data_IF_883412236199
#
_entry.id   IF_883412236199
#
_cell.length_a   1.000
_cell.length_b   1.000
_cell.length_c   1.000
_cell.angle_alpha   90.00
_cell.angle_beta   90.00
_cell.angle_gamma   90.00
#
_symmetry.space_group_name_H-M   'P 1'
#
loop_
_entity.id
_entity.type
_entity.pdbx_description
1 polymer ?
2 non-polymer ?
3 non-polymer ?
4 non-polymer ?
5 non-polymer ?
6 non-polymer ?
7 water ?
#
# COMPACT_ATOMS: atom_id res chain seq x y z
N UNK A 9 12.75 15.23 -13.75
CA UNK A 9 11.56 16.03 -13.35
C UNK A 9 10.23 15.47 -13.92
N UNK A 10 10.08 14.14 -13.96
CA UNK A 10 8.98 13.42 -14.68
C UNK A 10 8.31 12.45 -13.68
N UNK A 11 6.98 12.34 -13.74
CA UNK A 11 6.15 11.36 -12.99
C UNK A 11 5.76 10.22 -13.94
N UNK A 12 6.07 8.99 -13.55
CA UNK A 12 5.61 7.77 -14.26
C UNK A 12 4.22 7.36 -13.81
N UNK A 13 3.45 6.75 -14.71
CA UNK A 13 2.10 6.19 -14.44
C UNK A 13 1.95 4.85 -15.15
N UNK A 14 1.52 3.81 -14.45
CA UNK A 14 1.24 2.50 -15.12
C UNK A 14 -0.22 2.15 -14.85
N UNK A 15 -0.90 1.70 -15.90
CA UNK A 15 -2.31 1.28 -15.91
C UNK A 15 -2.49 0.34 -17.09
N UNK A 16 -3.06 -0.84 -16.85
CA UNK A 16 -3.42 -1.78 -17.95
C UNK A 16 -4.78 -2.40 -17.62
N UNK A 17 -5.75 -2.25 -18.54
CA UNK A 17 -7.17 -2.68 -18.43
C UNK A 17 -7.23 -4.21 -18.25
N UNK A 18 -6.18 -4.98 -18.58
CA UNK A 18 -6.26 -6.45 -18.46
C UNK A 18 -6.41 -6.81 -16.98
N UNK A 19 -6.04 -5.91 -16.06
CA UNK A 19 -6.12 -6.17 -14.60
C UNK A 19 -7.59 -6.14 -14.13
N UNK A 20 -8.51 -5.60 -14.93
CA UNK A 20 -9.96 -5.65 -14.67
C UNK A 20 -10.51 -7.10 -14.80
N UNK A 21 -9.81 -7.99 -15.51
CA UNK A 21 -10.27 -9.39 -15.81
C UNK A 21 -10.53 -10.20 -14.53
N UNK A 22 -9.81 -9.96 -13.42
CA UNK A 22 -10.01 -10.63 -12.11
C UNK A 22 -11.34 -10.14 -11.52
N UNK A 23 -12.27 -11.05 -11.27
CA UNK A 23 -13.65 -10.73 -10.80
C UNK A 23 -14.13 -11.86 -9.92
N UNK A 24 -15.24 -11.61 -9.25
CA UNK A 24 -15.95 -12.54 -8.35
C UNK A 24 -17.18 -13.08 -9.08
N UNK A 25 -17.10 -14.29 -9.65
CA UNK A 25 -18.14 -14.82 -10.56
C UNK A 25 -19.41 -15.11 -9.76
N UNK A 26 -19.33 -15.26 -8.42
CA UNK A 26 -20.45 -15.63 -7.50
C UNK A 26 -21.21 -14.39 -6.99
N UNK A 27 -20.57 -13.22 -6.93
CA UNK A 27 -21.12 -11.99 -6.29
C UNK A 27 -20.58 -10.80 -7.08
N UNK A 28 -21.28 -10.39 -8.13
CA UNK A 28 -20.80 -9.35 -9.06
C UNK A 28 -20.77 -7.97 -8.39
N UNK A 29 -21.25 -7.81 -7.14
CA UNK A 29 -21.23 -6.50 -6.44
C UNK A 29 -20.21 -6.47 -5.30
N UNK A 30 -19.41 -7.53 -5.11
CA UNK A 30 -18.24 -7.54 -4.18
C UNK A 30 -17.52 -6.21 -4.33
N UNK A 31 -17.09 -5.53 -3.25
CA UNK A 31 -16.54 -4.19 -3.37
C UNK A 31 -15.18 -4.07 -4.12
N UNK A 32 -14.33 -5.11 -4.10
CA UNK A 32 -13.08 -5.18 -4.91
C UNK A 32 -13.45 -5.37 -6.39
N UNK A 33 -14.02 -4.32 -7.01
CA UNK A 33 -14.59 -4.30 -8.38
C UNK A 33 -13.49 -4.08 -9.40
N UNK A 34 -13.62 -4.71 -10.58
CA UNK A 34 -12.77 -4.41 -11.74
C UNK A 34 -12.67 -2.90 -12.07
N UNK A 35 -13.74 -2.17 -11.81
CA UNK A 35 -13.88 -0.78 -12.31
C UNK A 35 -13.20 0.17 -11.30
N UNK A 36 -12.61 -0.37 -10.22
CA UNK A 36 -11.76 0.43 -9.30
C UNK A 36 -10.64 1.11 -10.10
N UNK A 37 -9.90 0.35 -10.89
CA UNK A 37 -8.71 0.87 -11.64
C UNK A 37 -9.21 1.65 -12.87
N UNK A 38 -10.22 1.17 -13.60
CA UNK A 38 -10.76 1.91 -14.78
C UNK A 38 -11.31 3.28 -14.35
N UNK A 39 -11.93 3.37 -13.17
CA UNK A 39 -12.49 4.66 -12.67
C UNK A 39 -11.34 5.60 -12.25
N UNK A 40 -10.29 5.09 -11.60
CA UNK A 40 -9.13 5.94 -11.26
C UNK A 40 -8.53 6.48 -12.56
N UNK A 41 -8.30 5.64 -13.56
CA UNK A 41 -7.63 6.04 -14.83
C UNK A 41 -8.47 7.13 -15.53
N UNK A 42 -9.75 6.88 -15.73
CA UNK A 42 -10.72 7.83 -16.35
C UNK A 42 -10.60 9.21 -15.68
N UNK A 43 -10.45 9.25 -14.34
CA UNK A 43 -10.44 10.53 -13.56
C UNK A 43 -9.11 11.25 -13.81
N UNK A 44 -8.02 10.51 -13.97
CA UNK A 44 -6.70 11.11 -14.30
C UNK A 44 -6.84 11.78 -15.69
N UNK A 45 -7.58 11.17 -16.60
CA UNK A 45 -7.79 11.76 -17.95
C UNK A 45 -8.65 13.02 -17.84
N UNK A 46 -9.71 13.02 -17.02
CA UNK A 46 -10.65 14.16 -16.85
C UNK A 46 -9.92 15.38 -16.25
N UNK A 47 -9.01 15.15 -15.30
CA UNK A 47 -8.21 16.21 -14.64
C UNK A 47 -6.94 16.55 -15.46
N UNK A 48 -6.76 15.92 -16.62
CA UNK A 48 -5.68 16.21 -17.61
C UNK A 48 -4.33 15.92 -16.97
N UNK A 49 -4.30 15.03 -15.98
CA UNK A 49 -3.06 14.53 -15.32
C UNK A 49 -2.40 13.42 -16.17
N UNK A 50 -3.16 12.73 -17.01
CA UNK A 50 -2.62 11.57 -17.77
C UNK A 50 -1.51 12.05 -18.72
N UNK A 51 -1.81 13.06 -19.55
CA UNK A 51 -0.93 13.54 -20.65
C UNK A 51 0.32 14.18 -20.09
N UNK A 52 0.33 14.54 -18.81
CA UNK A 52 1.50 15.15 -18.10
C UNK A 52 2.42 14.06 -17.54
N UNK A 53 2.02 12.79 -17.59
CA UNK A 53 2.81 11.70 -17.01
C UNK A 53 3.51 11.00 -18.15
N UNK A 54 4.56 10.25 -17.81
CA UNK A 54 5.24 9.28 -18.70
C UNK A 54 4.58 7.91 -18.52
N UNK A 55 4.00 7.36 -19.58
CA UNK A 55 3.34 6.04 -19.51
C UNK A 55 4.40 4.93 -19.45
N UNK A 56 4.52 4.24 -18.30
CA UNK A 56 5.37 3.04 -18.08
C UNK A 56 4.55 1.82 -18.42
N UNK A 57 4.99 0.97 -19.38
CA UNK A 57 4.21 -0.21 -19.76
C UNK A 57 4.11 -1.18 -18.58
N UNK A 58 3.04 -1.98 -18.55
CA UNK A 58 2.85 -3.12 -17.65
C UNK A 58 3.64 -4.33 -18.19
N UNK A 59 3.99 -5.27 -17.32
CA UNK A 59 4.54 -6.59 -17.74
C UNK A 59 4.11 -7.62 -16.69
N UNK A 60 4.20 -8.89 -17.03
CA UNK A 60 3.99 -9.96 -16.01
C UNK A 60 5.25 -10.01 -15.14
N UNK A 61 5.12 -10.09 -13.83
CA UNK A 61 6.20 -10.66 -12.99
C UNK A 61 6.51 -12.08 -13.48
N UNK A 62 7.72 -12.56 -13.24
CA UNK A 62 8.14 -13.97 -13.43
C UNK A 62 7.97 -14.70 -12.11
N UNK A 63 8.05 -16.01 -12.14
CA UNK A 63 8.00 -16.91 -10.97
C UNK A 63 9.28 -16.77 -10.13
N UNK A 64 10.43 -16.52 -10.77
CA UNK A 64 11.68 -16.25 -10.05
C UNK A 64 11.46 -14.98 -9.18
N UNK A 65 10.83 -13.96 -9.74
CA UNK A 65 10.59 -12.66 -9.06
C UNK A 65 9.59 -12.86 -7.93
N UNK A 66 8.59 -13.71 -8.10
CA UNK A 66 7.59 -13.99 -7.04
C UNK A 66 8.30 -14.72 -5.89
N UNK A 67 9.30 -15.54 -6.17
CA UNK A 67 10.06 -16.27 -5.13
C UNK A 67 10.96 -15.30 -4.35
N UNK A 68 10.98 -13.99 -4.71
CA UNK A 68 11.67 -12.96 -3.87
C UNK A 68 11.03 -12.89 -2.47
N UNK A 69 9.70 -13.09 -2.36
CA UNK A 69 8.93 -13.00 -1.10
C UNK A 69 8.12 -14.25 -0.75
N UNK A 70 7.76 -15.09 -1.74
CA UNK A 70 6.74 -16.15 -1.56
C UNK A 70 7.39 -17.53 -1.72
N UNK A 71 6.78 -18.57 -1.16
CA UNK A 71 7.26 -19.98 -1.28
C UNK A 71 6.76 -20.59 -2.60
N UNK A 72 7.45 -21.64 -3.04
CA UNK A 72 7.12 -22.50 -4.21
C UNK A 72 5.68 -23.01 -4.14
N UNK A 73 5.23 -23.48 -2.96
CA UNK A 73 3.88 -24.05 -2.74
C UNK A 73 2.85 -22.99 -3.14
N UNK A 74 2.92 -21.83 -2.48
CA UNK A 74 1.96 -20.73 -2.64
C UNK A 74 1.92 -20.32 -4.13
N UNK A 75 3.08 -20.08 -4.73
CA UNK A 75 3.16 -19.63 -6.15
C UNK A 75 2.47 -20.67 -7.04
N UNK A 76 2.72 -21.95 -6.76
CA UNK A 76 2.23 -23.09 -7.58
C UNK A 76 0.70 -23.22 -7.43
N UNK A 77 0.19 -23.14 -6.20
CA UNK A 77 -1.27 -23.27 -5.90
C UNK A 77 -2.06 -22.18 -6.67
N UNK A 78 -1.58 -20.92 -6.68
CA UNK A 78 -2.24 -19.76 -7.37
C UNK A 78 -2.10 -19.93 -8.87
N UNK A 79 -0.93 -20.34 -9.36
CA UNK A 79 -0.69 -20.58 -10.80
C UNK A 79 -1.74 -21.59 -11.25
N UNK A 80 -1.91 -22.65 -10.46
CA UNK A 80 -2.85 -23.75 -10.81
C UNK A 80 -4.31 -23.22 -10.98
N UNK A 81 -4.65 -22.02 -10.45
CA UNK A 81 -6.05 -21.51 -10.46
C UNK A 81 -6.48 -21.15 -11.90
N UNK A 82 -5.52 -20.91 -12.77
CA UNK A 82 -5.76 -20.56 -14.20
C UNK A 82 -6.63 -21.61 -14.89
N UNK A 83 -6.45 -22.88 -14.54
CA UNK A 83 -6.98 -24.07 -15.26
C UNK A 83 -8.16 -24.67 -14.48
N UNK A 84 -8.44 -24.15 -13.28
CA UNK A 84 -9.49 -24.66 -12.37
C UNK A 84 -10.87 -24.27 -12.89
N UNK A 85 -11.84 -25.18 -12.71
CA UNK A 85 -13.29 -24.96 -12.97
C UNK A 85 -13.86 -24.26 -11.74
N UNK A 86 -15.01 -23.56 -11.87
CA UNK A 86 -15.56 -22.75 -10.79
C UNK A 86 -15.59 -23.44 -9.41
N UNK A 87 -16.10 -24.68 -9.37
CA UNK A 87 -16.21 -25.53 -8.16
C UNK A 87 -14.88 -25.59 -7.40
N UNK A 88 -13.78 -25.76 -8.13
CA UNK A 88 -12.42 -25.90 -7.55
C UNK A 88 -11.94 -24.50 -7.15
N UNK A 89 -12.27 -23.48 -7.94
CA UNK A 89 -11.94 -22.07 -7.61
C UNK A 89 -12.59 -21.70 -6.27
N UNK A 90 -13.90 -21.94 -6.14
CA UNK A 90 -14.67 -21.70 -4.89
C UNK A 90 -13.93 -22.38 -3.75
N UNK A 91 -13.61 -23.67 -3.95
CA UNK A 91 -12.96 -24.52 -2.90
C UNK A 91 -11.61 -23.92 -2.52
N UNK A 92 -10.85 -23.45 -3.52
CA UNK A 92 -9.51 -22.84 -3.30
C UNK A 92 -9.64 -21.53 -2.51
N UNK A 93 -10.52 -20.61 -2.94
CA UNK A 93 -10.76 -19.33 -2.24
C UNK A 93 -11.02 -19.50 -0.76
N UNK A 94 -11.84 -20.50 -0.40
CA UNK A 94 -12.34 -20.77 0.97
C UNK A 94 -11.24 -21.35 1.87
N UNK A 95 -10.10 -21.78 1.32
CA UNK A 95 -8.96 -22.24 2.18
C UNK A 95 -8.21 -21.03 2.77
N UNK A 96 -8.44 -19.80 2.27
CA UNK A 96 -7.87 -18.54 2.82
C UNK A 96 -8.97 -17.66 3.45
N UNK A 97 -8.54 -16.67 4.21
CA UNK A 97 -9.42 -15.64 4.83
C UNK A 97 -9.77 -14.59 3.76
N UNK A 98 -11.02 -14.57 3.25
CA UNK A 98 -11.57 -13.50 2.38
C UNK A 98 -10.76 -13.34 1.07
N UNK A 99 -10.72 -14.42 0.30
CA UNK A 99 -10.24 -14.49 -1.10
C UNK A 99 -11.39 -15.02 -1.98
N UNK A 100 -11.59 -14.39 -3.14
CA UNK A 100 -12.32 -14.94 -4.30
C UNK A 100 -11.31 -15.08 -5.45
N UNK A 101 -11.40 -16.16 -6.23
CA UNK A 101 -10.48 -16.44 -7.36
C UNK A 101 -11.28 -16.70 -8.64
N UNK A 102 -10.78 -16.19 -9.76
CA UNK A 102 -11.22 -16.51 -11.14
C UNK A 102 -10.02 -17.01 -11.97
N UNK A 103 -10.33 -17.46 -13.17
CA UNK A 103 -9.38 -18.00 -14.17
C UNK A 103 -8.25 -16.99 -14.38
N UNK A 104 -8.59 -15.71 -14.35
CA UNK A 104 -7.73 -14.60 -14.82
C UNK A 104 -6.93 -13.99 -13.66
N UNK A 105 -7.15 -14.47 -12.42
CA UNK A 105 -6.68 -13.84 -11.16
C UNK A 105 -5.16 -13.83 -11.08
N UNK A 106 -4.53 -14.98 -11.30
CA UNK A 106 -3.06 -15.20 -11.19
C UNK A 106 -2.36 -14.24 -12.16
N UNK A 107 -2.91 -14.14 -13.37
CA UNK A 107 -2.39 -13.25 -14.43
C UNK A 107 -2.56 -11.78 -14.01
N UNK A 108 -3.72 -11.40 -13.47
CA UNK A 108 -3.94 -10.05 -12.88
C UNK A 108 -2.95 -9.81 -11.75
N UNK A 109 -2.69 -10.78 -10.87
CA UNK A 109 -1.76 -10.62 -9.72
C UNK A 109 -0.32 -10.43 -10.24
N UNK A 110 0.12 -11.24 -11.21
CA UNK A 110 1.45 -11.09 -11.90
C UNK A 110 1.59 -9.70 -12.54
N UNK A 111 0.52 -9.21 -13.19
CA UNK A 111 0.52 -7.92 -13.93
C UNK A 111 0.63 -6.78 -12.90
N UNK A 112 0.00 -6.92 -11.74
CA UNK A 112 0.05 -5.85 -10.72
C UNK A 112 1.49 -5.76 -10.16
N UNK A 113 2.15 -6.90 -9.98
CA UNK A 113 3.53 -6.96 -9.46
C UNK A 113 4.56 -6.48 -10.52
N UNK A 114 4.46 -6.96 -11.76
CA UNK A 114 5.40 -6.56 -12.82
C UNK A 114 5.29 -5.08 -13.16
N UNK A 115 4.08 -4.52 -13.11
CA UNK A 115 3.83 -3.08 -13.33
C UNK A 115 4.63 -2.23 -12.32
N UNK A 116 4.66 -2.67 -11.06
CA UNK A 116 5.37 -1.99 -9.96
C UNK A 116 6.89 -2.15 -10.13
N UNK A 117 7.34 -3.33 -10.57
CA UNK A 117 8.76 -3.55 -10.92
C UNK A 117 9.17 -2.54 -12.01
N UNK A 118 8.48 -2.50 -13.14
CA UNK A 118 8.77 -1.54 -14.24
C UNK A 118 8.77 -0.11 -13.69
N UNK A 119 7.83 0.24 -12.80
CA UNK A 119 7.77 1.56 -12.15
C UNK A 119 9.05 1.78 -11.34
N UNK A 120 9.41 0.80 -10.51
CA UNK A 120 10.57 0.90 -9.60
C UNK A 120 11.87 1.03 -10.42
N UNK A 121 11.93 0.34 -11.57
CA UNK A 121 13.09 0.39 -12.50
C UNK A 121 13.19 1.80 -13.09
N UNK A 122 12.08 2.38 -13.55
CA UNK A 122 12.00 3.73 -14.16
C UNK A 122 12.54 4.75 -13.15
N UNK A 123 12.17 4.61 -11.89
CA UNK A 123 12.66 5.51 -10.82
C UNK A 123 14.16 5.29 -10.65
N UNK A 124 14.62 4.05 -10.49
CA UNK A 124 16.03 3.80 -10.10
C UNK A 124 17.01 3.93 -11.30
N UNK A 125 16.54 3.89 -12.53
CA UNK A 125 17.35 4.22 -13.74
C UNK A 125 17.34 5.73 -14.00
N UNK A 126 16.48 6.52 -13.36
CA UNK A 126 16.35 7.97 -13.65
C UNK A 126 15.46 8.29 -14.86
N UNK A 127 14.79 7.31 -15.47
CA UNK A 127 13.80 7.58 -16.55
C UNK A 127 12.70 8.51 -15.98
N UNK A 128 12.32 8.31 -14.71
CA UNK A 128 11.41 9.24 -13.97
C UNK A 128 11.95 9.49 -12.56
N UNK A 129 11.35 10.47 -11.89
CA UNK A 129 11.62 10.93 -10.50
C UNK A 129 10.80 10.06 -9.50
N UNK A 130 9.51 9.89 -9.80
CA UNK A 130 8.46 9.27 -8.95
C UNK A 130 7.39 8.66 -9.87
N UNK A 131 6.49 7.84 -9.34
CA UNK A 131 5.51 7.14 -10.21
C UNK A 131 4.27 6.74 -9.42
N UNK A 132 3.14 6.54 -10.11
CA UNK A 132 1.90 5.93 -9.54
C UNK A 132 1.63 4.65 -10.31
N UNK A 133 1.11 3.63 -9.63
CA UNK A 133 0.73 2.35 -10.26
C UNK A 133 -0.75 2.09 -9.94
N UNK A 134 -1.62 2.14 -10.95
CA UNK A 134 -3.08 1.90 -10.82
C UNK A 134 -3.32 0.42 -11.10
N UNK A 135 -3.17 -0.39 -10.07
CA UNK A 135 -3.18 -1.86 -10.26
C UNK A 135 -4.16 -2.51 -9.29
N UNK A 136 -4.62 -3.70 -9.68
CA UNK A 136 -5.40 -4.65 -8.84
C UNK A 136 -5.07 -6.03 -9.38
N UNK A 137 -5.27 -7.10 -8.58
CA UNK A 137 -5.71 -6.98 -7.19
C UNK A 137 -4.60 -6.51 -6.24
N UNK A 138 -4.96 -5.99 -5.06
CA UNK A 138 -3.99 -5.48 -4.09
C UNK A 138 -3.12 -6.59 -3.48
N UNK A 139 -2.23 -6.22 -2.54
CA UNK A 139 -1.12 -7.07 -2.10
C UNK A 139 -0.82 -7.17 -0.62
N UNK A 140 -1.07 -6.15 0.20
CA UNK A 140 -0.38 -6.01 1.51
C UNK A 140 -0.78 -7.13 2.50
N UNK A 141 -1.88 -7.84 2.27
CA UNK A 141 -2.33 -8.89 3.19
C UNK A 141 -1.70 -10.24 2.82
N UNK A 142 -1.13 -10.38 1.62
CA UNK A 142 -0.52 -11.65 1.17
C UNK A 142 0.76 -11.88 1.97
N UNK A 143 0.90 -13.07 2.54
CA UNK A 143 2.11 -13.49 3.27
C UNK A 143 2.93 -14.43 2.39
N UNK A 144 4.12 -14.80 2.87
CA UNK A 144 5.09 -15.67 2.20
C UNK A 144 4.35 -16.93 1.68
N UNK A 145 3.52 -17.58 2.52
CA UNK A 145 2.93 -18.91 2.19
C UNK A 145 1.40 -18.91 1.97
N UNK A 146 0.66 -17.79 2.06
CA UNK A 146 -0.81 -17.77 1.75
C UNK A 146 -1.34 -16.43 1.24
N UNK A 147 -2.50 -16.49 0.60
CA UNK A 147 -3.32 -15.36 0.13
C UNK A 147 -4.27 -14.99 1.27
N UNK A 148 -4.82 -13.78 1.27
CA UNK A 148 -5.56 -13.19 2.41
C UNK A 148 -6.10 -11.81 2.03
N UNK A 149 -7.34 -11.52 2.42
CA UNK A 149 -7.95 -10.19 2.30
C UNK A 149 -7.82 -9.64 0.89
N UNK A 150 -8.19 -10.42 -0.13
CA UNK A 150 -8.32 -10.02 -1.55
C UNK A 150 -6.93 -9.98 -2.22
N UNK A 151 -5.86 -10.37 -1.50
CA UNK A 151 -4.44 -10.28 -1.95
C UNK A 151 -3.84 -11.67 -2.21
N UNK A 152 -3.20 -11.83 -3.37
CA UNK A 152 -2.55 -13.10 -3.80
C UNK A 152 -1.05 -13.08 -3.51
N UNK A 153 -0.35 -12.08 -4.03
CA UNK A 153 1.10 -11.87 -3.81
C UNK A 153 1.28 -10.47 -3.27
N UNK A 154 2.31 -10.22 -2.47
CA UNK A 154 2.51 -8.92 -1.81
C UNK A 154 3.27 -8.01 -2.77
N UNK A 155 2.55 -7.28 -3.61
CA UNK A 155 3.10 -6.36 -4.62
C UNK A 155 4.18 -5.45 -4.00
N UNK A 156 3.89 -4.75 -2.93
CA UNK A 156 4.81 -3.74 -2.36
C UNK A 156 6.04 -4.45 -1.82
N UNK A 157 5.87 -5.61 -1.16
CA UNK A 157 7.02 -6.36 -0.61
C UNK A 157 7.89 -6.85 -1.77
N UNK A 158 7.29 -7.30 -2.88
CA UNK A 158 8.11 -7.82 -4.00
C UNK A 158 8.86 -6.65 -4.64
N UNK A 159 8.25 -5.46 -4.69
CA UNK A 159 8.87 -4.27 -5.35
C UNK A 159 10.10 -3.85 -4.53
N UNK A 160 9.95 -3.78 -3.22
CA UNK A 160 11.08 -3.56 -2.31
C UNK A 160 12.24 -4.53 -2.62
N UNK A 161 11.98 -5.83 -2.85
CA UNK A 161 13.08 -6.82 -3.09
C UNK A 161 13.65 -6.63 -4.50
N UNK A 162 12.78 -6.33 -5.44
CA UNK A 162 13.16 -6.12 -6.85
C UNK A 162 14.15 -4.95 -6.92
N UNK A 163 13.85 -3.86 -6.20
CA UNK A 163 14.73 -2.66 -6.13
C UNK A 163 16.14 -3.07 -5.71
N UNK A 164 16.22 -3.87 -4.63
CA UNK A 164 17.48 -4.29 -3.98
C UNK A 164 18.23 -5.19 -4.95
N UNK A 165 17.50 -5.97 -5.76
CA UNK A 165 18.06 -6.97 -6.73
C UNK A 165 18.70 -6.28 -7.96
N UNK A 166 18.33 -5.04 -8.29
CA UNK A 166 18.93 -4.23 -9.40
C UNK A 166 19.79 -3.10 -8.83
N UNK A 167 20.01 -3.03 -7.53
CA UNK A 167 20.91 -2.04 -6.91
C UNK A 167 21.84 -2.77 -5.95
N UNK A 168 21.51 -2.84 -4.67
CA UNK A 168 22.28 -3.60 -3.67
C UNK A 168 21.33 -4.13 -2.58
N UNK A 169 21.66 -5.31 -2.03
CA UNK A 169 20.82 -6.08 -1.06
C UNK A 169 20.36 -5.15 0.08
N UNK A 170 21.22 -4.23 0.55
CA UNK A 170 20.94 -3.31 1.68
C UNK A 170 20.32 -1.97 1.21
N UNK A 171 19.86 -1.83 -0.06
CA UNK A 171 19.17 -0.57 -0.47
C UNK A 171 18.07 -0.25 0.53
N UNK A 172 18.06 0.95 1.11
CA UNK A 172 17.15 1.33 2.21
C UNK A 172 15.81 1.72 1.61
N UNK A 173 14.78 0.89 1.86
CA UNK A 173 13.40 1.06 1.34
C UNK A 173 12.50 1.28 2.53
N UNK A 174 11.71 2.34 2.45
CA UNK A 174 10.65 2.64 3.42
C UNK A 174 9.34 2.29 2.75
N UNK A 175 8.53 1.48 3.43
CA UNK A 175 7.12 1.21 3.02
C UNK A 175 6.18 1.91 4.01
N UNK A 176 5.41 2.86 3.48
CA UNK A 176 4.35 3.60 4.21
C UNK A 176 3.01 3.06 3.70
N UNK A 177 2.23 2.48 4.60
CA UNK A 177 0.97 1.76 4.34
C UNK A 177 -0.17 2.55 5.00
N UNK A 178 -0.85 3.39 4.23
CA UNK A 178 -1.90 4.31 4.76
C UNK A 178 -3.28 3.75 4.37
N UNK A 179 -3.29 2.58 3.76
CA UNK A 179 -4.51 1.75 3.64
C UNK A 179 -5.03 1.55 5.07
N UNK A 180 -6.33 1.59 5.29
CA UNK A 180 -6.95 1.60 6.65
C UNK A 180 -6.68 0.28 7.38
N UNK A 181 -6.39 -0.77 6.62
CA UNK A 181 -6.18 -2.16 7.13
C UNK A 181 -4.68 -2.37 7.33
N UNK A 182 -4.34 -3.16 8.34
CA UNK A 182 -2.92 -3.47 8.64
C UNK A 182 -2.38 -4.36 7.52
N UNK A 183 -1.17 -4.07 7.04
CA UNK A 183 -0.45 -4.95 6.09
C UNK A 183 0.20 -6.11 6.82
N UNK A 184 -0.61 -7.08 7.25
CA UNK A 184 -0.15 -8.29 7.98
C UNK A 184 1.00 -8.93 7.19
N UNK A 185 0.88 -9.04 5.87
CA UNK A 185 1.93 -9.72 5.06
C UNK A 185 3.21 -8.89 4.99
N UNK A 186 3.10 -7.62 4.62
CA UNK A 186 4.28 -6.72 4.56
C UNK A 186 5.05 -6.84 5.88
N UNK A 187 4.37 -6.73 7.00
CA UNK A 187 5.03 -6.72 8.33
C UNK A 187 5.83 -8.02 8.48
N UNK A 188 5.24 -9.15 8.08
CA UNK A 188 5.81 -10.50 8.39
C UNK A 188 7.04 -10.71 7.51
N UNK A 189 6.92 -10.39 6.23
CA UNK A 189 8.00 -10.59 5.23
C UNK A 189 9.25 -9.85 5.70
N UNK A 190 9.11 -8.67 6.28
CA UNK A 190 10.27 -7.81 6.58
C UNK A 190 10.52 -7.69 8.09
N UNK A 191 9.93 -8.52 8.94
CA UNK A 191 9.93 -8.28 10.40
C UNK A 191 11.34 -8.42 10.97
N UNK A 192 12.21 -9.17 10.30
CA UNK A 192 13.62 -9.42 10.74
C UNK A 192 14.62 -8.56 9.97
N UNK A 193 14.16 -7.58 9.21
CA UNK A 193 14.95 -6.86 8.20
C UNK A 193 15.15 -5.39 8.60
N UNK A 194 16.40 -4.91 8.58
CA UNK A 194 16.73 -3.49 8.88
C UNK A 194 16.81 -2.70 7.56
N UNK A 195 16.83 -3.36 6.42
CA UNK A 195 16.97 -2.68 5.10
C UNK A 195 15.60 -2.14 4.66
N UNK A 196 14.51 -2.70 5.19
CA UNK A 196 13.12 -2.30 4.81
C UNK A 196 12.36 -1.92 6.08
N UNK A 197 12.17 -0.63 6.27
CA UNK A 197 11.33 -0.06 7.36
C UNK A 197 9.87 -0.10 6.89
N UNK A 198 9.02 -0.78 7.62
CA UNK A 198 7.56 -0.81 7.40
C UNK A 198 6.88 0.11 8.43
N UNK A 199 6.00 1.02 7.96
CA UNK A 199 5.15 1.90 8.80
C UNK A 199 3.71 1.86 8.27
N UNK A 200 2.83 1.36 9.13
CA UNK A 200 1.38 1.20 8.88
C UNK A 200 0.58 2.08 9.86
N UNK A 201 -0.33 2.86 9.31
CA UNK A 201 -1.43 3.49 10.05
C UNK A 201 -2.65 2.62 9.71
N UNK A 202 -3.45 2.25 10.70
CA UNK A 202 -4.55 1.27 10.52
C UNK A 202 -5.58 1.41 11.64
N UNK A 203 -6.84 1.25 11.30
CA UNK A 203 -7.90 1.05 12.30
C UNK A 203 -7.63 -0.30 12.98
N UNK A 204 -7.70 -0.37 14.32
CA UNK A 204 -7.36 -1.59 15.08
C UNK A 204 -8.56 -2.06 15.92
N UNK A 205 -9.17 -1.16 16.69
CA UNK A 205 -10.30 -1.42 17.63
C UNK A 205 -9.99 -2.67 18.49
N UNK A 206 -8.77 -2.79 19.02
CA UNK A 206 -8.27 -3.89 19.91
C UNK A 206 -8.52 -5.25 19.26
N UNK A 207 -8.40 -5.32 17.94
CA UNK A 207 -8.50 -6.58 17.17
C UNK A 207 -9.91 -6.84 16.61
N UNK A 208 -10.87 -5.94 16.76
CA UNK A 208 -12.24 -6.16 16.23
C UNK A 208 -12.27 -5.87 14.71
N UNK A 209 -11.32 -5.08 14.24
CA UNK A 209 -11.28 -4.59 12.83
C UNK A 209 -10.35 -5.52 12.06
N UNK A 210 -10.69 -5.83 10.81
CA UNK A 210 -9.98 -6.80 9.93
C UNK A 210 -8.55 -6.34 9.73
N UNK A 211 -7.52 -7.23 9.75
CA UNK A 211 -7.65 -8.70 9.80
C UNK A 211 -7.51 -9.32 11.21
N UNK A 212 -7.91 -8.58 12.24
CA UNK A 212 -8.43 -9.19 13.48
C UNK A 212 -7.30 -9.86 14.30
N UNK A 213 -6.09 -9.34 14.27
CA UNK A 213 -4.91 -9.96 14.97
C UNK A 213 -4.13 -8.91 15.78
N UNK A 214 -3.48 -9.34 16.87
CA UNK A 214 -2.68 -8.47 17.79
C UNK A 214 -1.32 -8.11 17.15
N UNK A 215 -1.01 -8.68 15.98
CA UNK A 215 0.24 -8.35 15.23
C UNK A 215 0.21 -6.89 14.77
N UNK A 216 -0.97 -6.24 14.75
CA UNK A 216 -1.15 -4.86 14.27
C UNK A 216 -1.02 -3.83 15.41
N UNK A 217 -0.78 -4.27 16.65
CA UNK A 217 -0.59 -3.36 17.82
C UNK A 217 0.80 -2.70 17.79
N UNK A 218 0.93 -1.58 18.50
CA UNK A 218 2.11 -0.67 18.53
C UNK A 218 3.35 -1.37 19.11
N UNK A 219 3.19 -2.45 19.90
CA UNK A 219 4.31 -3.14 20.63
C UNK A 219 5.00 -4.14 19.69
N UNK A 220 4.50 -4.31 18.46
CA UNK A 220 5.14 -5.15 17.43
C UNK A 220 6.13 -4.26 16.67
N UNK A 221 7.38 -4.24 17.13
CA UNK A 221 8.40 -3.23 16.73
C UNK A 221 9.42 -3.91 15.82
N UNK A 222 9.23 -5.20 15.57
CA UNK A 222 10.15 -6.02 14.77
C UNK A 222 11.00 -6.92 15.66
N UNK A 223 11.73 -7.85 15.03
CA UNK A 223 12.49 -8.93 15.71
C UNK A 223 13.94 -8.94 15.23
N UNK A 224 14.85 -9.34 16.13
CA UNK A 224 16.28 -9.57 15.82
C UNK A 224 16.93 -8.29 15.33
N UNK A 225 17.48 -8.29 14.13
CA UNK A 225 18.15 -7.10 13.55
C UNK A 225 17.11 -6.07 13.07
N UNK A 226 15.84 -6.49 12.96
CA UNK A 226 14.72 -5.63 12.49
C UNK A 226 13.92 -5.03 13.63
N UNK A 227 14.45 -5.06 14.84
CA UNK A 227 13.85 -4.41 16.01
C UNK A 227 13.98 -2.89 15.81
N UNK A 228 12.86 -2.18 15.77
CA UNK A 228 12.77 -0.73 15.48
C UNK A 228 12.22 -0.50 14.07
N UNK A 229 12.33 -1.46 13.16
CA UNK A 229 12.07 -1.20 11.71
C UNK A 229 10.68 -1.69 11.32
N UNK A 230 9.81 -1.88 12.31
CA UNK A 230 8.38 -2.19 12.14
C UNK A 230 7.59 -1.26 13.05
N UNK A 231 6.94 -0.27 12.45
CA UNK A 231 6.18 0.77 13.19
C UNK A 231 4.72 0.63 12.79
N UNK A 232 3.90 0.16 13.75
CA UNK A 232 2.41 0.10 13.69
C UNK A 232 1.80 1.29 14.45
N UNK A 233 0.86 1.98 13.82
CA UNK A 233 0.07 3.10 14.40
C UNK A 233 -1.40 2.70 14.40
N UNK A 234 -1.86 2.04 15.49
CA UNK A 234 -3.21 1.48 15.54
C UNK A 234 -4.21 2.46 16.16
N UNK A 235 -5.30 2.71 15.42
CA UNK A 235 -6.41 3.61 15.86
C UNK A 235 -7.47 2.82 16.60
N UNK A 236 -8.02 3.37 17.68
CA UNK A 236 -9.14 2.81 18.48
C UNK A 236 -10.16 3.89 18.81
N UNK A 237 -11.45 3.54 19.01
CA UNK A 237 -12.54 4.47 19.35
C UNK A 237 -13.10 5.22 18.12
N UNK A 238 -13.34 4.52 17.00
CA UNK A 238 -14.14 4.98 15.85
C UNK A 238 -13.45 6.08 15.04
N UNK A 239 -14.26 6.92 14.38
CA UNK A 239 -13.93 7.76 13.19
C UNK A 239 -12.66 8.61 13.44
N UNK A 240 -11.77 8.66 12.43
CA UNK A 240 -10.51 9.45 12.33
C UNK A 240 -10.45 10.07 10.94
N UNK A 241 -9.85 11.25 10.78
CA UNK A 241 -9.62 11.91 9.48
C UNK A 241 -8.28 12.64 9.37
N UNK A 242 -8.25 13.70 8.57
CA UNK A 242 -7.04 14.52 8.28
C UNK A 242 -6.29 14.87 9.57
N UNK A 243 -6.92 15.43 10.62
CA UNK A 243 -6.14 15.87 11.78
C UNK A 243 -5.29 14.76 12.40
N UNK A 244 -5.85 13.55 12.57
CA UNK A 244 -5.16 12.44 13.27
C UNK A 244 -4.02 11.91 12.37
N UNK A 245 -4.20 11.93 11.03
CA UNK A 245 -3.19 11.40 10.07
C UNK A 245 -2.03 12.41 9.94
N UNK A 246 -2.37 13.69 9.77
CA UNK A 246 -1.39 14.82 9.84
C UNK A 246 -0.55 14.69 11.13
N UNK A 247 -1.18 14.56 12.29
CA UNK A 247 -0.47 14.43 13.58
C UNK A 247 0.44 13.20 13.58
N UNK A 248 -0.03 12.04 13.15
CA UNK A 248 0.82 10.83 13.22
C UNK A 248 2.03 11.04 12.29
N UNK A 249 1.81 11.63 11.11
CA UNK A 249 2.88 12.03 10.15
C UNK A 249 3.85 13.03 10.80
N UNK A 250 3.36 14.02 11.54
CA UNK A 250 4.21 15.06 12.19
C UNK A 250 5.11 14.41 13.25
N UNK A 251 4.58 13.56 14.11
CA UNK A 251 5.30 13.08 15.32
C UNK A 251 6.00 11.75 15.10
N UNK A 252 5.60 10.92 14.12
CA UNK A 252 6.06 9.51 14.02
C UNK A 252 6.64 9.21 12.65
N UNK A 253 5.80 9.25 11.61
CA UNK A 253 6.18 8.80 10.23
C UNK A 253 7.39 9.62 9.78
N UNK A 254 7.30 10.94 9.78
CA UNK A 254 8.30 11.81 9.11
C UNK A 254 9.59 11.87 9.94
N UNK A 255 9.57 12.04 11.28
CA UNK A 255 10.81 11.93 12.06
C UNK A 255 11.48 10.57 11.90
N UNK A 256 10.73 9.47 11.90
CA UNK A 256 11.35 8.12 11.79
C UNK A 256 11.93 7.93 10.39
N UNK A 257 11.21 8.31 9.32
CA UNK A 257 11.70 8.22 7.93
C UNK A 257 13.00 9.02 7.76
N UNK A 258 13.05 10.27 8.24
CA UNK A 258 14.27 11.13 8.11
C UNK A 258 15.47 10.45 8.77
N UNK A 259 15.33 9.87 9.98
CA UNK A 259 16.47 9.21 10.68
C UNK A 259 16.85 7.86 10.02
N UNK A 260 15.94 7.25 9.26
CA UNK A 260 16.19 6.00 8.49
C UNK A 260 16.94 6.34 7.17
N UNK A 261 16.61 7.50 6.61
CA UNK A 261 17.14 7.99 5.32
C UNK A 261 16.92 6.93 4.24
N UNK A 262 15.67 6.66 3.81
CA UNK A 262 15.43 5.76 2.69
C UNK A 262 16.01 6.27 1.37
N UNK A 263 16.43 5.34 0.52
CA UNK A 263 16.91 5.55 -0.87
C UNK A 263 15.75 5.31 -1.85
N UNK A 264 14.65 4.69 -1.38
CA UNK A 264 13.36 4.60 -2.11
C UNK A 264 12.23 4.56 -1.10
N UNK A 265 11.15 5.30 -1.38
CA UNK A 265 9.84 5.24 -0.67
C UNK A 265 8.83 4.51 -1.56
N UNK A 266 8.21 3.45 -1.02
CA UNK A 266 7.00 2.76 -1.55
C UNK A 266 5.77 3.10 -0.69
N UNK A 267 4.69 3.56 -1.32
CA UNK A 267 3.41 3.73 -0.60
C UNK A 267 2.46 2.60 -1.00
N UNK A 268 2.10 1.77 -0.04
CA UNK A 268 0.89 0.91 -0.10
C UNK A 268 -0.30 1.83 0.11
N UNK A 269 -0.82 2.36 -0.99
CA UNK A 269 -1.84 3.43 -1.04
C UNK A 269 -3.22 2.82 -1.23
N UNK A 270 -3.77 2.28 -0.16
CA UNK A 270 -5.22 2.06 -0.03
C UNK A 270 -5.90 3.38 0.21
N UNK A 271 -7.06 3.57 -0.40
CA UNK A 271 -7.92 4.77 -0.22
C UNK A 271 -9.19 4.35 0.52
N UNK A 272 -9.08 3.34 1.39
CA UNK A 272 -10.24 2.92 2.23
C UNK A 272 -10.33 3.75 3.51
N UNK A 273 -9.42 4.68 3.79
CA UNK A 273 -9.60 5.60 4.93
C UNK A 273 -10.30 6.87 4.42
N UNK A 274 -10.73 6.88 3.16
CA UNK A 274 -11.39 8.07 2.54
C UNK A 274 -12.77 8.33 3.18
N UNK A 275 -13.14 9.59 3.29
CA UNK A 275 -14.56 9.97 3.41
C UNK A 275 -15.30 9.23 2.29
N UNK A 276 -16.38 8.50 2.63
CA UNK A 276 -17.24 7.78 1.67
C UNK A 276 -17.02 6.26 1.66
N UNK A 277 -15.90 5.77 2.18
CA UNK A 277 -15.56 4.33 2.07
C UNK A 277 -16.49 3.57 3.02
N UNK A 278 -17.23 2.56 2.50
CA UNK A 278 -18.15 1.80 3.33
C UNK A 278 -17.45 0.78 4.24
N UNK A 279 -16.16 0.50 4.05
CA UNK A 279 -15.45 -0.55 4.84
C UNK A 279 -14.55 0.07 5.92
N UNK A 280 -14.16 1.34 5.78
CA UNK A 280 -13.10 1.94 6.62
C UNK A 280 -13.71 2.69 7.79
N UNK A 281 -14.75 3.49 7.54
CA UNK A 281 -15.43 4.34 8.53
C UNK A 281 -14.71 5.66 8.80
N UNK A 282 -13.64 5.97 8.09
CA UNK A 282 -12.81 7.18 8.32
C UNK A 282 -13.17 8.28 7.32
N UNK A 283 -12.61 9.48 7.54
CA UNK A 283 -12.98 10.73 6.80
C UNK A 283 -11.72 11.44 6.28
N UNK A 284 -10.69 10.69 5.90
CA UNK A 284 -9.45 11.28 5.32
C UNK A 284 -9.87 11.87 3.98
N UNK A 285 -9.65 13.17 3.77
CA UNK A 285 -10.19 13.88 2.58
C UNK A 285 -9.16 13.75 1.48
N UNK A 286 -9.54 13.99 0.20
CA UNK A 286 -8.59 13.98 -0.90
C UNK A 286 -7.39 14.94 -0.67
N UNK A 287 -7.68 16.14 -0.17
CA UNK A 287 -6.63 17.12 0.24
C UNK A 287 -5.75 16.52 1.37
N UNK A 288 -6.33 15.74 2.27
CA UNK A 288 -5.56 15.01 3.29
C UNK A 288 -4.51 14.12 2.64
N UNK A 289 -4.92 13.38 1.60
CA UNK A 289 -4.04 12.45 0.84
C UNK A 289 -2.95 13.24 0.10
N UNK A 290 -3.27 14.38 -0.51
CA UNK A 290 -2.28 15.29 -1.14
C UNK A 290 -1.22 15.71 -0.12
N UNK A 291 -1.60 16.10 1.09
CA UNK A 291 -0.58 16.56 2.07
C UNK A 291 0.33 15.37 2.40
N UNK A 292 -0.23 14.22 2.78
CA UNK A 292 0.56 12.99 3.06
C UNK A 292 1.58 12.72 1.95
N UNK A 293 1.14 12.75 0.69
CA UNK A 293 2.00 12.54 -0.49
C UNK A 293 3.13 13.58 -0.52
N UNK A 294 2.80 14.86 -0.34
CA UNK A 294 3.76 15.96 -0.47
C UNK A 294 4.84 15.84 0.60
N UNK A 295 4.50 15.45 1.84
CA UNK A 295 5.52 15.27 2.90
C UNK A 295 6.49 14.14 2.49
N UNK A 296 5.98 13.03 1.97
CA UNK A 296 6.83 11.88 1.58
C UNK A 296 7.76 12.29 0.43
N UNK A 297 7.38 13.26 -0.40
CA UNK A 297 8.24 13.75 -1.52
C UNK A 297 9.54 14.39 -1.00
N UNK A 298 9.55 14.83 0.26
CA UNK A 298 10.76 15.38 0.94
C UNK A 298 11.79 14.28 1.19
N UNK A 299 11.42 12.99 1.11
CA UNK A 299 12.31 11.84 1.41
C UNK A 299 12.99 11.30 0.15
N UNK A 300 14.15 10.64 0.36
CA UNK A 300 14.89 9.83 -0.65
C UNK A 300 15.01 10.61 -1.96
N UNK A 301 15.28 11.92 -1.90
CA UNK A 301 15.41 12.85 -3.05
C UNK A 301 14.20 12.71 -4.02
N UNK A 302 12.99 12.41 -3.49
CA UNK A 302 11.70 12.45 -4.21
C UNK A 302 11.36 11.14 -4.90
N UNK A 303 12.15 10.09 -4.68
CA UNK A 303 11.95 8.74 -5.28
C UNK A 303 10.86 8.01 -4.50
N UNK A 304 9.62 8.25 -4.92
CA UNK A 304 8.36 7.73 -4.32
C UNK A 304 7.63 6.93 -5.37
N UNK A 305 7.20 5.75 -4.99
CA UNK A 305 6.24 4.97 -5.81
C UNK A 305 4.94 4.75 -5.01
N UNK A 306 3.82 5.26 -5.53
CA UNK A 306 2.48 5.12 -4.93
C UNK A 306 1.79 3.93 -5.60
N UNK A 307 1.49 2.89 -4.82
CA UNK A 307 0.93 1.60 -5.31
C UNK A 307 -0.49 1.46 -4.75
N UNK A 308 -1.50 1.32 -5.61
CA UNK A 308 -2.92 1.11 -5.19
C UNK A 308 -3.08 -0.20 -4.41
N UNK A 309 -3.63 -0.12 -3.20
CA UNK A 309 -4.08 -1.26 -2.36
C UNK A 309 -5.62 -1.26 -2.31
N UNK A 310 -6.25 -1.05 -1.16
CA UNK A 310 -7.72 -1.05 -1.05
C UNK A 310 -8.32 0.32 -1.32
N UNK A 311 -9.56 0.55 -0.89
CA UNK A 311 -10.40 1.68 -1.29
C UNK A 311 -11.51 1.23 -2.23
N UNK A 312 -12.76 1.39 -1.80
CA UNK A 312 -13.93 0.75 -2.44
C UNK A 312 -15.02 1.74 -2.78
N UNK A 313 -14.91 3.02 -2.40
CA UNK A 313 -15.85 4.07 -2.92
C UNK A 313 -15.25 4.63 -4.20
N UNK A 314 -15.85 4.32 -5.35
CA UNK A 314 -15.25 4.60 -6.68
C UNK A 314 -14.95 6.12 -6.83
N UNK A 315 -15.82 7.01 -6.40
CA UNK A 315 -15.60 8.48 -6.50
C UNK A 315 -14.44 8.89 -5.58
N UNK A 316 -14.42 8.41 -4.34
CA UNK A 316 -13.39 8.72 -3.31
C UNK A 316 -11.99 8.25 -3.73
N UNK A 317 -11.84 7.02 -4.20
CA UNK A 317 -10.51 6.50 -4.60
C UNK A 317 -10.08 7.23 -5.87
N UNK A 318 -11.01 7.53 -6.81
CA UNK A 318 -10.72 8.30 -8.06
C UNK A 318 -10.20 9.70 -7.69
N UNK A 319 -10.89 10.41 -6.80
CA UNK A 319 -10.51 11.78 -6.39
C UNK A 319 -9.18 11.73 -5.63
N UNK A 320 -9.07 10.87 -4.62
CA UNK A 320 -7.90 10.79 -3.72
C UNK A 320 -6.62 10.38 -4.47
N UNK A 321 -6.67 9.37 -5.34
CA UNK A 321 -5.41 8.93 -5.99
C UNK A 321 -4.97 9.99 -7.01
N UNK A 322 -5.90 10.52 -7.81
CA UNK A 322 -5.68 11.62 -8.79
C UNK A 322 -5.04 12.81 -8.06
N UNK A 323 -5.46 13.04 -6.83
CA UNK A 323 -4.92 14.14 -6.00
C UNK A 323 -3.45 13.84 -5.63
N UNK A 324 -3.11 12.59 -5.32
CA UNK A 324 -1.70 12.18 -5.04
C UNK A 324 -0.82 12.33 -6.28
N UNK A 325 -1.32 12.02 -7.48
CA UNK A 325 -0.56 12.12 -8.74
C UNK A 325 -0.26 13.61 -8.97
N UNK A 326 -1.26 14.46 -8.76
CA UNK A 326 -1.13 15.94 -8.85
C UNK A 326 0.07 16.41 -8.00
N UNK A 327 0.21 15.98 -6.74
CA UNK A 327 1.38 16.31 -5.89
C UNK A 327 2.70 15.78 -6.50
N UNK A 328 2.72 14.54 -6.96
CA UNK A 328 3.92 13.94 -7.58
C UNK A 328 4.35 14.77 -8.80
N UNK A 329 3.41 15.27 -9.60
CA UNK A 329 3.67 16.12 -10.78
C UNK A 329 4.17 17.51 -10.36
N UNK A 330 4.19 17.80 -9.06
CA UNK A 330 4.76 19.02 -8.47
C UNK A 330 3.72 20.11 -8.26
N UNK A 331 2.43 19.84 -8.34
CA UNK A 331 1.40 20.91 -8.12
C UNK A 331 1.42 21.37 -6.64
N UNK A 332 1.09 22.63 -6.36
CA UNK A 332 1.05 23.19 -4.98
C UNK A 332 0.06 22.41 -4.12
N UNK A 333 0.39 22.10 -2.85
CA UNK A 333 -0.53 21.36 -2.00
C UNK A 333 -1.79 22.16 -1.73
N UNK A 334 -2.98 21.54 -1.74
CA UNK A 334 -4.23 22.28 -1.51
C UNK A 334 -4.28 22.78 -0.06
N UNK A 335 -5.12 23.80 0.16
CA UNK A 335 -5.55 24.25 1.50
C UNK A 335 -6.34 23.11 2.17
N UNK A 336 -5.99 22.71 3.41
CA UNK A 336 -6.83 21.78 4.21
C UNK A 336 -7.97 22.57 4.88
N UNK A 337 -7.66 23.77 5.37
CA UNK A 337 -8.48 24.52 6.36
C UNK A 337 -8.48 23.66 7.63
N UNK A 338 -7.31 23.09 7.97
CA UNK A 338 -7.03 22.35 9.23
C UNK A 338 -7.51 23.23 10.40
N UNK A 339 -8.67 22.90 10.97
CA UNK A 339 -9.24 23.67 12.13
C UNK A 339 -9.69 22.71 13.24
N UNK A 340 -9.19 21.46 13.29
CA UNK A 340 -9.66 20.45 14.28
C UNK A 340 -8.52 19.97 15.17
N UNK A 341 -8.72 19.92 16.51
CA UNK A 341 -7.90 19.13 17.42
C UNK A 341 -8.23 17.63 17.38
N UNK A 342 -7.32 16.82 17.91
CA UNK A 342 -7.27 15.34 17.84
C UNK A 342 -8.33 14.72 18.73
N UNK A 343 -8.95 13.63 18.29
CA UNK A 343 -9.79 12.74 19.13
C UNK A 343 -8.90 12.27 20.28
N UNK A 344 -9.47 12.11 21.46
CA UNK A 344 -8.71 11.75 22.69
C UNK A 344 -7.92 10.48 22.40
N UNK A 345 -8.55 9.50 21.73
CA UNK A 345 -8.00 8.13 21.57
C UNK A 345 -6.86 8.13 20.55
N UNK A 346 -6.86 9.04 19.57
CA UNK A 346 -5.77 9.18 18.57
C UNK A 346 -4.48 9.68 19.23
N UNK A 347 -4.55 10.64 20.17
CA UNK A 347 -3.45 11.10 21.07
C UNK A 347 -2.90 9.92 21.88
N UNK A 348 -3.78 9.15 22.55
CA UNK A 348 -3.37 7.92 23.30
C UNK A 348 -2.61 6.97 22.35
N UNK A 349 -3.11 6.69 21.15
CA UNK A 349 -2.43 5.86 20.11
C UNK A 349 -1.03 6.44 19.84
N UNK A 350 -0.93 7.74 19.53
CA UNK A 350 0.37 8.34 19.13
C UNK A 350 1.38 8.27 20.30
N UNK A 351 0.98 8.54 21.54
CA UNK A 351 1.95 8.43 22.66
C UNK A 351 2.35 6.96 22.84
N UNK A 352 1.46 6.01 22.56
CA UNK A 352 1.80 4.57 22.73
C UNK A 352 2.93 4.22 21.75
N UNK A 353 2.79 4.67 20.50
CA UNK A 353 3.79 4.36 19.46
C UNK A 353 5.08 5.07 19.85
N UNK A 354 5.03 6.31 20.39
CA UNK A 354 6.26 7.11 20.72
C UNK A 354 7.00 6.42 21.88
N UNK A 355 6.29 5.87 22.87
CA UNK A 355 6.93 5.15 24.01
C UNK A 355 7.65 3.88 23.51
N UNK A 356 7.10 3.20 22.50
CA UNK A 356 7.59 1.85 22.07
C UNK A 356 8.74 1.99 21.07
N UNK A 357 8.87 3.12 20.36
CA UNK A 357 9.89 3.30 19.29
C UNK A 357 11.03 4.24 19.75
N UNK A 358 10.89 4.98 20.85
CA UNK A 358 11.97 5.83 21.42
C UNK A 358 13.23 5.03 21.72
N UNK A 359 13.17 3.78 22.19
CA UNK A 359 14.41 3.01 22.36
C UNK A 359 15.24 2.87 21.08
N UNK A 360 14.60 2.95 19.91
CA UNK A 360 15.21 2.65 18.58
C UNK A 360 15.50 3.93 17.77
N UNK A 361 14.68 4.97 17.89
CA UNK A 361 14.78 6.25 17.12
C UNK A 361 15.06 7.46 18.04
N UNK A 362 16.26 8.03 17.97
CA UNK A 362 16.72 9.19 18.79
C UNK A 362 15.82 10.42 18.57
N UNK A 363 15.12 10.51 17.44
CA UNK A 363 14.34 11.70 17.05
C UNK A 363 12.95 11.71 17.70
N UNK A 364 12.57 10.67 18.46
CA UNK A 364 11.27 10.58 19.18
C UNK A 364 11.45 10.88 20.67
N UNK A 365 12.70 11.10 21.08
CA UNK A 365 13.08 11.44 22.46
C UNK A 365 12.87 12.95 22.60
#
# INVERSE_FOLDING_TARGET
>A
GSNAGGSSPITGLVYDQRMMLHHNMWDSHHPELPQRISRIFSRHEELRLLSRCHRIPARLATEEELALCHSSKHISIIKSSEHMKPRDLNRLGDEYNSIFISNESYTCALLAAGSCFNSAQAILTGQVRNAVAIVRPPGHHAEKDTACGFCFFNTAALTARYAQSITRESLRVLIVDWDVHHGNGTQHIFEEDDSVLYISLHRYEDGAFFPNSEDANYDKVGLGKGRGYNVNIPWNGGKMGDPEYMAAFHHLVMPIAREFAPELVLVSAGFDAARGDPLGGFQVTPEGYAHLTHQLMSLAAGRVLIILEGGYNLTSISESMSMCTSMLLGDSPPSLDHLTPLKTSATVSINNVLRAHAPFWSSLR
#
